data_IF_624691543548
#
_entry.id   IF_624691543548
#
_cell.length_a   1.000
_cell.length_b   1.000
_cell.length_c   1.000
_cell.angle_alpha   90.00
_cell.angle_beta   90.00
_cell.angle_gamma   90.00
#
_symmetry.space_group_name_H-M   'P 1'
#
loop_
_entity.id
_entity.type
_entity.pdbx_description
1 polymer ?
#
# COMPACT_ATOMS: atom_id res chain seq x y z
N UNK A 1 4.75 -24.30 -37.67
CA UNK A 1 4.56 -24.02 -38.90
C UNK A 1 3.90 -23.00 -39.16
N UNK A 2 4.85 -21.93 -39.71
CA UNK A 2 5.00 -20.35 -39.95
C UNK A 2 4.36 -19.89 -41.46
N UNK A 3 3.06 -19.26 -41.27
CA UNK A 3 2.37 -18.76 -42.33
C UNK A 3 2.88 -17.37 -43.01
N UNK A 4 4.03 -17.99 -43.72
CA UNK A 4 3.94 -15.97 -44.64
C UNK A 4 3.18 -15.74 -45.35
N UNK A 5 2.58 -13.98 -44.98
CA UNK A 5 2.22 -14.04 -45.64
C UNK A 5 2.45 -12.92 -46.56
N UNK A 6 2.45 -13.55 -48.07
CA UNK A 6 2.34 -12.64 -49.35
C UNK A 6 1.56 -11.63 -50.15
N UNK A 7 2.41 -10.13 -49.85
CA UNK A 7 1.39 -9.21 -50.40
C UNK A 7 1.76 -9.37 -52.23
N UNK A 8 0.76 -9.43 -52.67
CA UNK A 8 0.50 -9.06 -54.21
C UNK A 8 0.85 -7.54 -54.39
N UNK A 9 1.59 -6.77 -55.06
CA UNK A 9 1.40 -5.21 -55.32
C UNK A 9 0.70 -5.18 -57.11
N UNK A 10 -0.10 -4.33 -56.35
CA UNK A 10 -0.97 -3.66 -57.23
C UNK A 10 -0.17 -2.50 -58.00
N UNK A 11 -0.59 -2.37 -59.43
CA UNK A 11 0.58 -1.25 -60.35
C UNK A 11 -0.64 -0.41 -60.12
N UNK A 12 -0.80 0.91 -60.20
CA UNK A 12 -1.08 1.49 -61.22
C UNK A 12 -0.42 2.89 -61.00
N UNK A 13 0.37 3.73 -62.09
CA UNK A 13 1.08 4.73 -62.21
C UNK A 13 0.02 6.23 -62.32
N UNK A 14 0.68 6.54 -60.85
CA UNK A 14 0.32 8.07 -60.89
C UNK A 14 1.42 9.26 -60.08
N UNK A 15 1.80 9.87 -60.25
CA UNK A 15 2.38 10.71 -59.70
C UNK A 15 2.10 11.83 -59.12
N UNK A 16 1.81 11.21 -57.42
CA UNK A 16 1.91 12.03 -56.13
C UNK A 16 3.06 11.48 -55.21
N UNK A 17 3.51 13.26 -55.21
CA UNK A 17 4.92 13.17 -54.26
C UNK A 17 4.22 12.88 -52.56
N UNK A 18 3.60 12.19 -52.48
CA UNK A 18 3.80 11.38 -50.64
C UNK A 18 4.86 12.03 -50.01
N UNK A 19 4.45 13.18 -49.53
CA UNK A 19 5.61 13.69 -48.36
C UNK A 19 5.20 12.63 -47.29
N UNK A 20 6.24 12.17 -47.00
CA UNK A 20 6.26 10.92 -45.85
C UNK A 20 6.11 11.59 -45.15
N UNK A 21 5.40 11.96 -43.88
CA UNK A 21 5.05 12.74 -43.12
C UNK A 21 6.07 11.96 -42.01
N UNK A 22 7.19 12.18 -42.15
CA UNK A 22 7.83 11.65 -40.85
C UNK A 22 7.10 11.95 -39.67
N UNK A 23 7.28 11.04 -39.07
CA UNK A 23 6.50 10.80 -37.61
C UNK A 23 7.82 11.22 -36.28
N UNK A 24 7.69 12.62 -36.15
CA UNK A 24 8.45 13.24 -34.98
C UNK A 24 8.48 12.53 -34.14
N UNK A 25 9.92 12.09 -33.35
CA UNK A 25 10.58 11.34 -32.74
C UNK A 25 10.89 11.96 -31.34
N UNK A 26 9.87 11.57 -30.30
CA UNK A 26 10.05 12.65 -29.60
C UNK A 26 11.12 12.40 -28.54
N UNK A 27 12.36 11.35 -28.36
CA UNK A 27 13.83 11.28 -28.48
C UNK A 27 13.60 11.09 -26.64
N UNK A 28 12.88 9.84 -26.00
CA UNK A 28 12.63 10.08 -24.81
C UNK A 28 14.01 9.17 -24.31
N UNK A 29 14.29 9.35 -22.92
CA UNK A 29 15.67 9.10 -22.36
C UNK A 29 15.18 7.37 -22.22
N UNK A 30 16.01 6.42 -22.26
CA UNK A 30 16.16 5.09 -21.96
C UNK A 30 15.41 4.71 -20.53
N UNK A 31 14.93 3.47 -20.43
CA UNK A 31 14.58 3.17 -18.63
C UNK A 31 15.83 2.96 -17.77
N UNK A 32 15.84 4.21 -16.61
CA UNK A 32 16.83 3.63 -15.95
C UNK A 32 17.23 2.31 -15.85
N UNK A 33 16.52 1.44 -15.60
CA UNK A 33 16.55 0.00 -15.17
C UNK A 33 16.51 -1.01 -16.44
N UNK A 34 16.12 -0.33 -17.72
CA UNK A 34 16.15 -1.23 -18.70
C UNK A 34 15.32 -2.78 -18.17
N UNK A 35 15.89 -3.95 -18.22
CA UNK A 35 15.91 -5.22 -18.22
C UNK A 35 16.13 -5.48 -16.89
N UNK A 36 16.77 -5.11 -16.33
CA UNK A 36 17.48 -5.42 -14.97
C UNK A 36 16.68 -6.65 -14.25
N UNK A 37 15.38 -5.74 -13.30
CA UNK A 37 14.64 -6.98 -12.74
C UNK A 37 13.97 -8.16 -13.50
N UNK A 38 13.69 -8.21 -14.99
CA UNK A 38 13.11 -9.19 -15.64
C UNK A 38 14.57 -10.50 -15.35
N UNK A 39 15.59 -10.38 -15.16
CA UNK A 39 17.03 -11.46 -14.72
C UNK A 39 16.57 -11.84 -13.53
N UNK A 40 16.33 -11.00 -12.37
CA UNK A 40 16.40 -11.47 -11.12
C UNK A 40 14.87 -12.27 -10.40
N UNK A 41 13.89 -12.16 -11.24
CA UNK A 41 12.42 -12.49 -10.83
C UNK A 41 12.88 -14.00 -10.78
N UNK A 42 13.33 -14.49 -11.46
CA UNK A 42 13.54 -16.03 -11.16
C UNK A 42 14.74 -16.83 -10.59
N UNK A 43 15.12 -16.08 -9.99
CA UNK A 43 15.84 -17.15 -9.19
C UNK A 43 16.10 -16.76 -7.38
N UNK A 44 15.45 -16.02 -7.12
CA UNK A 44 15.07 -15.66 -6.01
C UNK A 44 14.62 -15.78 -4.89
N UNK A 45 13.88 -17.05 -5.05
CA UNK A 45 12.94 -17.82 -3.96
C UNK A 45 13.90 -18.61 -3.26
N UNK A 46 15.12 -19.04 -3.03
CA UNK A 46 15.47 -19.79 -2.44
C UNK A 46 16.27 -19.36 -1.13
N UNK A 47 15.41 -18.35 -0.48
CA UNK A 47 14.74 -18.26 1.33
C UNK A 47 14.67 -19.24 2.00
N UNK A 48 15.24 -19.61 2.79
CA UNK A 48 15.26 -21.06 3.75
C UNK A 48 13.72 -21.21 4.27
N UNK A 49 13.86 -22.22 3.88
CA UNK A 49 11.82 -23.69 4.03
C UNK A 49 11.02 -22.70 3.95
N UNK A 50 10.42 -22.29 2.89
CA UNK A 50 8.75 -21.02 3.17
C UNK A 50 8.07 -21.20 3.93
N UNK A 51 7.81 -22.59 4.39
CA UNK A 51 7.04 -22.85 5.49
C UNK A 51 7.37 -22.65 6.74
N UNK A 52 8.47 -22.22 6.94
CA UNK A 52 9.70 -21.98 8.84
C UNK A 52 9.35 -20.70 8.72
N UNK A 53 9.84 -19.63 7.76
CA UNK A 53 9.58 -18.15 7.43
C UNK A 53 7.70 -17.50 7.66
N UNK A 54 6.66 -18.61 7.07
CA UNK A 54 5.14 -18.79 7.02
C UNK A 54 4.83 -18.72 8.23
N UNK A 55 5.06 -20.08 9.29
CA UNK A 55 4.76 -20.02 10.28
C UNK A 55 5.12 -19.17 11.54
N UNK A 56 6.68 -18.04 10.97
CA UNK A 56 6.97 -17.05 12.18
C UNK A 56 6.26 -16.29 11.78
N UNK A 57 5.45 -15.61 10.59
CA UNK A 57 4.82 -14.58 10.22
C UNK A 57 3.45 -14.36 10.87
N UNK A 58 2.78 -15.75 10.55
CA UNK A 58 1.75 -16.01 11.28
C UNK A 58 1.61 -15.40 12.87
N UNK A 59 2.78 -16.44 13.54
CA UNK A 59 2.94 -16.15 15.23
C UNK A 59 3.08 -14.85 15.49
N UNK A 60 3.96 -14.03 14.63
CA UNK A 60 3.82 -12.13 14.54
C UNK A 60 2.98 -11.43 14.52
N UNK A 61 2.38 -12.10 13.56
CA UNK A 61 0.44 -11.56 12.91
C UNK A 61 -0.51 -12.09 14.45
N UNK A 62 -0.30 -12.98 14.79
CA UNK A 62 -0.93 -13.38 16.36
C UNK A 62 -0.61 -13.21 17.35
N UNK A 63 0.10 -12.41 17.72
CA UNK A 63 1.19 -11.75 18.80
C UNK A 63 0.77 -10.42 18.88
N UNK A 64 0.60 -9.60 17.53
CA UNK A 64 0.08 -8.18 17.26
C UNK A 64 -1.20 -7.79 17.30
N UNK A 65 -1.98 -9.14 16.83
CA UNK A 65 -3.25 -9.18 17.26
C UNK A 65 -3.72 -9.28 18.70
N UNK A 66 -2.93 -9.58 19.53
CA UNK A 66 -2.95 -9.96 20.77
C UNK A 66 -3.19 -8.64 21.88
N UNK A 67 -1.56 -7.85 20.90
CA UNK A 67 -1.60 -6.56 21.46
C UNK A 67 -2.71 -5.14 21.04
N UNK A 68 -3.11 -5.62 20.06
CA UNK A 68 -4.39 -4.14 19.65
C UNK A 68 -5.23 -4.99 20.41
N UNK A 69 -5.58 -5.72 20.65
CA UNK A 69 -7.38 -6.32 21.12
C UNK A 69 -7.00 -6.15 22.79
N UNK A 70 -5.97 -6.16 22.96
CA UNK A 70 -5.69 -7.01 24.65
C UNK A 70 -5.73 -5.56 25.38
N UNK A 71 -5.78 -5.22 26.75
CA UNK A 71 -6.03 -3.76 27.62
C UNK A 71 -5.04 -3.13 27.50
N UNK A 72 -4.63 -2.10 27.39
CA UNK A 72 -3.56 -1.23 27.15
C UNK A 72 -3.55 -0.11 28.08
N UNK A 73 -2.82 0.28 29.21
CA UNK A 73 -3.30 1.22 30.37
C UNK A 73 -3.20 2.41 29.88
N UNK A 74 -2.75 2.88 28.89
CA UNK A 74 -3.41 4.35 28.34
C UNK A 74 -4.07 4.59 26.72
N UNK A 75 -5.13 5.01 26.03
CA UNK A 75 -5.26 5.10 24.73
C UNK A 75 -4.49 5.45 23.97
N UNK A 76 -3.01 6.09 24.23
CA UNK A 76 -2.42 6.62 24.06
C UNK A 76 -1.21 5.44 23.43
N UNK A 77 -1.05 4.19 24.20
CA UNK A 77 -0.35 2.96 23.81
C UNK A 77 -0.85 2.79 22.33
N UNK A 78 -2.18 2.39 22.25
CA UNK A 78 -2.87 2.04 21.38
C UNK A 78 -2.65 2.64 19.96
N UNK A 79 -2.89 3.83 20.09
CA UNK A 79 -2.84 4.92 19.50
C UNK A 79 -1.69 4.70 18.06
N UNK A 80 -0.49 4.68 19.30
CA UNK A 80 0.38 4.56 19.29
C UNK A 80 1.34 3.21 18.28
N UNK A 81 0.68 2.14 18.48
CA UNK A 81 0.40 0.70 17.72
C UNK A 81 -0.05 0.78 17.01
N UNK A 82 -1.25 1.54 16.54
CA UNK A 82 -1.62 1.83 15.08
C UNK A 82 -1.29 2.45 14.35
N UNK A 83 -0.43 3.43 14.59
CA UNK A 83 0.33 4.26 13.72
C UNK A 83 1.36 3.67 12.94
N UNK A 84 2.43 3.00 13.80
CA UNK A 84 3.26 2.33 13.93
C UNK A 84 2.81 1.43 12.63
N UNK A 85 1.86 -0.02 13.06
CA UNK A 85 1.25 -0.80 11.27
C UNK A 85 1.07 -0.07 10.52
N UNK A 86 0.32 1.57 10.50
CA UNK A 86 0.27 1.74 9.56
C UNK A 86 1.47 2.24 8.78
N UNK A 87 2.06 3.31 9.21
CA UNK A 87 3.48 3.30 8.58
C UNK A 87 4.59 2.42 8.28
N UNK A 88 4.90 1.43 8.70
CA UNK A 88 5.17 -0.08 8.33
C UNK A 88 4.45 -0.75 6.94
N UNK A 89 3.29 -0.05 6.55
CA UNK A 89 2.59 -1.00 5.39
C UNK A 89 1.97 -2.09 5.44
N UNK A 90 1.72 -2.50 7.11
CA UNK A 90 1.27 -3.93 7.12
C UNK A 90 -0.60 -3.46 7.84
N UNK A 91 -0.87 -2.71 7.61
CA UNK A 91 -2.28 -2.40 8.52
C UNK A 91 -3.50 -3.20 7.95
N UNK A 92 -3.21 -3.71 6.31
CA UNK A 92 -4.28 -4.37 5.68
C UNK A 92 -3.82 -6.14 6.47
N UNK A 93 -3.21 -6.24 6.83
CA UNK A 93 -3.62 -7.30 7.72
C UNK A 93 -4.60 -7.37 9.49
N UNK A 94 -4.28 -6.37 9.35
CA UNK A 94 -5.38 -5.92 10.71
C UNK A 94 -6.34 -4.64 10.59
N UNK A 95 -7.44 -5.05 9.85
CA UNK A 95 -8.21 -3.61 9.21
C UNK A 95 -9.50 -4.29 10.11
N UNK A 96 -9.90 -5.24 10.95
CA UNK A 96 -10.78 -4.99 11.75
C UNK A 96 -10.16 -4.93 13.19
N UNK A 97 -9.43 -5.11 13.35
CA UNK A 97 -8.77 -5.17 14.49
C UNK A 97 -8.83 -3.24 15.15
N UNK A 98 -7.81 -2.81 14.13
CA UNK A 98 -7.76 -1.10 14.30
C UNK A 98 -9.06 -0.64 13.91
N UNK A 99 -10.07 -0.87 12.95
CA UNK A 99 -11.25 -0.14 13.30
C UNK A 99 -12.16 -0.05 14.24
N UNK A 100 -12.08 -1.53 14.95
CA UNK A 100 -12.76 -1.62 16.53
C UNK A 100 -11.92 -1.24 17.49
N UNK A 101 -10.81 -0.69 17.25
CA UNK A 101 -10.00 -0.10 18.35
C UNK A 101 -10.49 1.55 17.95
N UNK A 102 -10.22 1.56 16.97
CA UNK A 102 -10.22 3.15 16.94
C UNK A 102 -11.78 3.63 17.29
N UNK A 103 -12.87 2.68 16.91
CA UNK A 103 -14.20 2.96 17.15
C UNK A 103 -14.47 3.09 18.71
N UNK A 104 -13.60 2.30 19.31
CA UNK A 104 -14.28 2.05 21.62
C UNK A 104 -13.30 3.21 21.54
N UNK A 105 -12.01 3.88 20.94
CA UNK A 105 -11.28 5.42 21.16
C UNK A 105 -12.36 6.26 21.25
N UNK A 106 -12.96 6.35 19.59
CA UNK A 106 -14.08 7.31 19.53
C UNK A 106 -15.07 7.54 20.57
N UNK A 107 -15.62 6.07 20.97
CA UNK A 107 -17.04 6.40 21.91
C UNK A 107 -16.19 7.10 23.68
N UNK A 108 -15.19 6.34 23.95
CA UNK A 108 -14.54 6.66 25.50
C UNK A 108 -13.96 8.21 25.12
N UNK A 109 -13.66 8.57 24.18
CA UNK A 109 -13.07 10.07 24.41
C UNK A 109 -14.40 11.09 23.68
N UNK A 110 -15.25 10.96 23.22
CA UNK A 110 -16.21 12.28 22.64
C UNK A 110 -18.14 11.81 23.41
N UNK A 111 -18.05 10.58 23.80
CA UNK A 111 -19.20 10.45 24.16
C UNK A 111 -19.16 9.78 25.64
N UNK A 112 -18.28 9.36 26.43
CA UNK A 112 -18.19 8.97 27.48
C UNK A 112 -17.63 10.30 28.19
N UNK A 113 -16.56 10.62 27.85
CA UNK A 113 -16.08 12.00 28.59
C UNK A 113 -15.01 11.11 29.15
N UNK A 114 -14.53 10.10 29.16
CA UNK A 114 -13.65 9.61 29.83
C UNK A 114 -11.56 10.04 28.85
N UNK A 115 -11.57 10.77 28.57
CA UNK A 115 -10.67 11.52 27.52
C UNK A 115 -10.10 12.21 29.07
N UNK A 116 -8.87 11.28 29.41
CA UNK A 116 -7.99 11.50 30.47
C UNK A 116 -7.84 13.35 29.88
N UNK A 117 -7.87 14.29 30.56
CA UNK A 117 -7.73 15.38 30.88
C UNK A 117 -6.20 16.22 30.73
N UNK A 118 -5.35 15.19 30.87
CA UNK A 118 -3.86 15.49 30.84
C UNK A 118 -3.74 14.92 29.42
N UNK A 119 -3.72 14.83 28.42
CA UNK A 119 -3.54 14.50 26.83
C UNK A 119 -2.85 15.26 26.45
N UNK A 120 -0.93 14.98 26.43
CA UNK A 120 -0.74 15.78 25.41
C UNK A 120 -0.94 16.27 23.54
N UNK A 121 -0.20 17.30 23.02
CA UNK A 121 -0.56 17.72 22.27
C UNK A 121 -0.25 16.45 20.92
N UNK A 122 0.77 15.58 21.64
CA UNK A 122 1.31 14.40 20.19
C UNK A 122 0.06 13.48 19.94
N UNK A 123 -0.28 12.95 21.40
CA UNK A 123 -1.78 12.19 21.66
C UNK A 123 -3.17 12.74 21.01
N UNK A 124 -3.12 14.25 21.00
CA UNK A 124 -4.84 14.90 20.71
C UNK A 124 -4.34 14.54 18.98
N UNK A 125 -3.19 15.75 18.43
CA UNK A 125 -2.66 15.57 16.88
C UNK A 125 -3.05 13.86 16.55
N UNK A 126 -2.09 12.83 17.10
CA UNK A 126 -2.63 11.69 16.39
C UNK A 126 -3.84 10.52 16.69
N UNK A 127 -4.60 11.26 17.51
CA UNK A 127 -5.96 11.20 17.79
C UNK A 127 -7.24 11.01 16.66
N UNK A 128 -6.65 12.84 15.87
CA UNK A 128 -7.68 13.24 15.11
C UNK A 128 -6.86 12.88 13.99
N UNK A 129 -6.12 12.64 13.71
CA UNK A 129 -5.25 11.82 12.17
C UNK A 129 -5.89 10.72 11.97
N UNK A 130 -5.99 9.96 12.77
CA UNK A 130 -6.19 8.42 12.81
C UNK A 130 -7.57 8.06 12.80
N UNK A 131 -8.15 9.09 13.59
CA UNK A 131 -10.01 8.98 13.45
C UNK A 131 -10.29 9.44 12.03
N UNK A 132 -10.14 10.70 11.83
CA UNK A 132 -10.48 11.53 10.54
C UNK A 132 -9.67 10.42 8.80
N UNK A 133 -8.72 10.03 9.37
CA UNK A 133 -8.69 8.57 8.30
C UNK A 133 -9.48 7.89 8.13
N UNK A 134 -9.70 7.15 9.38
CA UNK A 134 -10.99 6.18 9.19
C UNK A 134 -12.30 6.84 8.67
N UNK A 135 -12.38 8.12 8.53
CA UNK A 135 -13.48 8.99 7.90
C UNK A 135 -14.28 9.31 9.34
N UNK A 136 -13.79 9.67 9.92
CA UNK A 136 -14.49 9.74 11.35
C UNK A 136 -14.69 11.81 11.37
N UNK A 137 -15.90 11.90 11.34
CA UNK A 137 -16.51 13.75 11.47
C UNK A 137 -15.96 13.83 12.80
N UNK A 138 -14.13 14.64 12.62
CA UNK A 138 -14.21 15.46 14.00
C UNK A 138 -14.04 16.93 14.12
N UNK A 139 -14.84 17.67 14.85
CA UNK A 139 -14.00 18.98 14.68
C UNK A 139 -12.56 19.29 14.98
N UNK A 140 -12.19 20.71 14.68
CA UNK A 140 -10.85 21.29 15.10
C UNK A 140 -10.92 22.14 15.80
#
# INVERSE_FOLDING_TARGET
>A
MSLQILAIPSSSPAHETSRVAERRLANFHPSIWGDYFLKYASDSNSVSSPAIAEDRIEGLKGELRKMLIGAMDKPSQKLNLIDQIQRLGIAYHFEIEIYQQLEQIHKSYFELHDGDNDNDLHTIALLFRLLRQQGYAISC
#
